data_IF_666247149474
#
_entry.id   IF_666247149474
#
_cell.length_a   1.000
_cell.length_b   1.000
_cell.length_c   1.000
_cell.angle_alpha   90.00
_cell.angle_beta   90.00
_cell.angle_gamma   90.00
#
_symmetry.space_group_name_H-M   'P 1'
#
loop_
_entity.id
_entity.type
_entity.pdbx_description
1 polymer ?
#
# COMPACT_ATOMS: atom_id res chain seq x y z
N UNK A 1 -17.84 11.72 4.62
CA UNK A 1 -17.55 12.59 5.42
C UNK A 1 -16.91 12.11 6.65
N UNK A 2 -18.01 12.17 7.61
CA UNK A 2 -17.23 11.41 9.08
C UNK A 2 -16.39 10.30 9.19
N UNK A 3 -16.89 9.46 8.33
CA UNK A 3 -16.56 8.04 8.00
C UNK A 3 -14.88 8.64 7.39
N UNK A 4 -14.51 8.98 6.62
CA UNK A 4 -13.16 9.52 5.35
C UNK A 4 -12.41 9.85 6.96
N UNK A 5 -13.03 10.63 7.99
CA UNK A 5 -12.42 11.32 8.93
C UNK A 5 -12.01 10.74 10.01
N UNK A 6 -12.58 9.53 10.05
CA UNK A 6 -12.52 8.66 11.50
C UNK A 6 -11.25 8.13 10.55
N UNK A 7 -11.29 7.32 9.46
CA UNK A 7 -10.08 6.24 8.64
C UNK A 7 -9.18 7.29 8.55
N UNK A 8 -9.25 8.98 8.39
CA UNK A 8 -7.53 9.45 8.59
C UNK A 8 -6.93 9.65 9.77
N UNK A 9 -8.01 9.56 10.81
CA UNK A 9 -7.25 9.68 12.25
C UNK A 9 -6.98 8.35 12.72
N UNK A 10 -7.55 7.18 12.25
CA UNK A 10 -6.43 5.63 12.04
C UNK A 10 -5.56 5.35 11.38
N UNK A 11 -5.46 6.21 10.44
CA UNK A 11 -4.32 5.87 9.26
C UNK A 11 -3.53 6.87 10.04
N UNK A 12 -3.13 8.30 10.84
CA UNK A 12 -2.52 9.04 11.04
C UNK A 12 -1.95 8.41 12.67
N UNK A 13 -2.66 7.28 13.35
CA UNK A 13 -2.36 6.95 14.19
C UNK A 13 -1.34 5.87 14.16
N UNK A 14 -1.77 5.38 12.83
CA UNK A 14 -0.54 4.06 12.54
C UNK A 14 0.37 4.52 12.38
N UNK A 15 0.76 5.49 11.39
CA UNK A 15 1.71 5.78 10.79
C UNK A 15 2.77 6.90 12.60
N UNK A 16 2.02 7.34 13.18
CA UNK A 16 2.77 7.79 14.22
C UNK A 16 3.29 6.70 15.18
N UNK A 17 2.51 5.14 15.18
CA UNK A 17 2.92 4.26 15.99
C UNK A 17 4.05 3.65 14.95
N UNK A 18 4.35 3.66 13.48
CA UNK A 18 5.41 3.23 12.26
C UNK A 18 6.55 3.98 13.15
N UNK A 19 6.48 5.06 13.22
CA UNK A 19 7.70 6.43 13.46
C UNK A 19 8.38 6.09 14.84
N UNK A 20 7.41 5.58 15.81
CA UNK A 20 8.02 5.67 17.49
C UNK A 20 8.79 4.04 17.53
N UNK A 21 8.50 2.98 16.25
CA UNK A 21 9.18 2.02 16.10
C UNK A 21 11.08 2.45 15.82
N UNK A 22 11.92 1.30 16.12
CA UNK A 22 13.20 1.74 15.35
C UNK A 22 12.76 1.84 13.61
N UNK A 23 13.76 2.38 13.20
CA UNK A 23 13.88 2.31 11.73
C UNK A 23 14.50 1.14 10.59
N UNK A 24 13.61 0.16 11.34
CA UNK A 24 14.30 -1.65 10.29
C UNK A 24 14.65 -1.43 9.25
N UNK A 25 15.62 -1.69 8.53
CA UNK A 25 16.06 -2.19 6.66
C UNK A 25 14.65 -3.15 6.67
N UNK A 26 13.97 -2.76 5.71
CA UNK A 26 12.28 -3.41 5.08
C UNK A 26 12.62 -3.51 3.59
N UNK A 27 11.75 -4.46 3.36
CA UNK A 27 11.77 -4.62 1.75
C UNK A 27 10.34 -4.42 2.00
N UNK A 28 10.17 -3.13 0.03
CA UNK A 28 8.90 -2.87 0.27
C UNK A 28 7.99 -3.70 -1.39
N UNK A 29 7.54 -5.02 -1.08
CA UNK A 29 7.18 -5.82 -2.09
C UNK A 29 5.84 -4.79 -2.52
N UNK A 30 5.93 -5.09 -4.04
CA UNK A 30 4.63 -4.26 -4.24
C UNK A 30 3.78 -5.44 -5.48
N UNK A 31 2.78 -5.70 -5.62
CA UNK A 31 1.88 -6.99 -6.38
C UNK A 31 0.84 -5.87 -7.01
N UNK A 32 0.03 -6.27 -8.19
CA UNK A 32 -1.02 -5.92 -8.87
C UNK A 32 -1.99 -7.03 -8.38
N UNK A 33 -3.25 -6.19 -7.45
CA UNK A 33 -4.82 -7.49 -7.49
C UNK A 33 -5.79 -7.43 -8.70
N UNK A 34 -5.57 -6.16 -9.45
CA UNK A 34 -7.12 -6.51 -9.87
C UNK A 34 -6.01 -7.22 -11.16
N UNK A 35 -7.12 -7.71 -12.06
CA UNK A 35 -7.03 -8.56 -13.38
C UNK A 35 -6.08 -8.53 -14.05
N UNK A 36 -5.98 -7.24 -14.47
CA UNK A 36 -5.29 -6.73 -15.95
C UNK A 36 -3.78 -6.78 -15.64
N UNK A 37 -3.75 -5.48 -14.61
CA UNK A 37 -2.46 -5.46 -14.15
C UNK A 37 -1.18 -6.65 -13.26
N UNK A 38 -2.23 -7.59 -12.88
CA UNK A 38 -1.60 -8.83 -12.17
C UNK A 38 -1.42 -9.71 -13.36
N UNK A 39 -1.73 -9.76 -14.47
CA UNK A 39 -1.18 -10.29 -15.93
C UNK A 39 -0.70 -9.67 -16.50
N UNK A 40 -0.10 -7.95 -16.74
CA UNK A 40 0.47 -7.89 -17.26
C UNK A 40 1.99 -7.21 -16.38
N UNK A 41 1.82 -7.12 -15.34
CA UNK A 41 3.23 -6.58 -14.30
C UNK A 41 3.33 -8.24 -13.56
N UNK A 42 4.73 -8.26 -13.14
CA UNK A 42 5.79 -8.29 -12.39
C UNK A 42 5.42 -7.97 -11.04
N UNK A 43 5.69 -8.33 -9.67
CA UNK A 43 5.84 -7.89 -8.56
C UNK A 43 6.90 -7.00 -8.26
N UNK A 44 7.02 -5.58 -8.00
CA UNK A 44 8.05 -5.21 -7.71
C UNK A 44 8.91 -5.03 -6.30
N UNK A 45 9.97 -4.81 -6.54
CA UNK A 45 10.86 -4.57 -4.79
C UNK A 45 11.30 -3.79 -4.80
N UNK A 46 11.32 -2.99 -3.65
CA UNK A 46 12.01 -1.65 -3.02
C UNK A 46 12.89 -2.26 -1.83
N UNK A 47 14.50 -2.27 -1.85
CA UNK A 47 15.27 -1.94 -0.62
C UNK A 47 15.00 -0.74 -0.17
N UNK A 48 14.27 -0.58 1.60
CA UNK A 48 13.81 0.69 2.16
C UNK A 48 14.32 0.60 3.67
N UNK A 49 13.62 1.87 4.00
CA UNK A 49 12.92 1.32 5.80
C UNK A 49 12.23 1.65 6.22
N UNK A 50 11.81 1.22 7.66
CA UNK A 50 10.03 1.10 7.45
C UNK A 50 9.71 2.21 8.18
N UNK A 51 10.24 3.94 8.11
CA UNK A 51 9.84 4.93 8.16
C UNK A 51 9.86 5.94 6.98
N UNK A 52 9.83 5.29 5.87
CA UNK A 52 9.91 5.60 4.55
C UNK A 52 8.25 5.21 4.11
N UNK A 53 7.75 4.37 4.84
CA UNK A 53 6.46 4.08 4.30
C UNK A 53 5.95 4.76 3.76
N UNK A 54 5.13 5.99 4.54
CA UNK A 54 4.56 7.18 4.26
C UNK A 54 5.04 7.97 2.82
N UNK A 55 6.22 8.62 2.76
CA UNK A 55 6.40 8.45 1.70
C UNK A 55 6.73 7.65 0.11
N UNK A 56 6.68 6.94 0.60
CA UNK A 56 6.67 5.20 -0.57
C UNK A 56 5.21 5.35 -1.14
N UNK A 57 3.97 5.26 0.05
CA UNK A 57 2.85 5.42 -0.10
C UNK A 57 2.31 6.36 -1.04
N UNK A 58 3.00 8.22 -1.11
CA UNK A 58 2.87 9.16 -1.60
C UNK A 58 3.24 9.24 -2.67
N UNK A 59 4.00 8.56 -3.34
CA UNK A 59 4.58 8.38 -4.66
C UNK A 59 4.06 7.39 -5.47
N UNK A 60 3.06 6.67 -5.22
CA UNK A 60 1.98 5.76 -5.70
C UNK A 60 0.59 6.37 -6.24
N UNK A 61 0.54 6.46 -7.63
CA UNK A 61 -0.82 7.54 -8.18
C UNK A 61 -1.86 6.96 -7.45
N UNK A 62 -2.09 7.22 -5.73
CA UNK A 62 -3.36 6.51 -5.10
C UNK A 62 -3.95 7.81 -5.25
N UNK A 63 -5.33 8.08 -5.79
CA UNK A 63 -6.51 8.38 -5.73
C UNK A 63 -7.87 8.43 -5.02
N UNK A 64 -8.00 7.42 -5.07
CA UNK A 64 -9.06 6.68 -4.40
C UNK A 64 -9.06 5.79 -3.45
N UNK A 65 -7.94 6.28 -2.32
CA UNK A 65 -7.62 6.10 -0.70
C UNK A 65 -6.84 4.74 -0.97
N UNK A 66 -6.18 4.23 0.31
CA UNK A 66 -5.83 3.36 0.99
C UNK A 66 -6.56 2.61 2.13
N UNK A 67 -5.89 1.25 2.49
CA UNK A 67 -6.47 0.38 2.90
C UNK A 67 -5.35 -0.18 3.79
N UNK A 68 -4.81 -0.21 5.62
CA UNK A 68 -4.21 -0.78 5.75
C UNK A 68 -4.44 -2.53 6.23
N UNK A 69 -4.28 -3.49 6.40
CA UNK A 69 -4.34 -4.53 6.50
C UNK A 69 -2.71 -5.19 7.20
N UNK A 70 -3.47 -6.49 8.52
CA UNK A 70 -2.27 -7.57 8.50
C UNK A 70 -1.97 -8.60 7.03
N UNK A 71 -1.24 -8.85 6.24
CA UNK A 71 -0.69 -10.08 5.48
C UNK A 71 -1.15 -11.66 6.59
N UNK A 72 -1.40 -13.18 5.88
CA UNK A 72 -1.51 -13.95 6.42
C UNK A 72 -0.37 -14.21 7.58
N UNK A 73 0.51 -13.71 7.10
CA UNK A 73 2.26 -14.09 7.37
C UNK A 73 2.60 -13.00 8.21
N UNK A 74 1.73 -12.01 8.82
CA UNK A 74 1.75 -10.97 9.75
C UNK A 74 2.68 -9.86 9.32
N UNK A 75 2.97 -9.29 7.81
CA UNK A 75 3.38 -7.99 7.29
C UNK A 75 2.30 -7.11 7.46
N UNK A 76 2.78 -6.24 7.74
CA UNK A 76 2.10 -4.83 7.91
C UNK A 76 1.85 -4.51 6.19
N UNK A 77 0.92 -4.46 5.51
CA UNK A 77 0.40 -4.20 4.22
C UNK A 77 -0.77 -3.26 3.76
N UNK A 78 -0.19 -2.22 3.15
CA UNK A 78 -1.37 -1.31 2.59
C UNK A 78 -1.96 -1.55 1.24
N UNK A 79 -2.92 -2.11 0.94
CA UNK A 79 -3.54 -1.50 -0.67
C UNK A 79 -4.18 -0.14 -1.53
N UNK A 80 -3.14 -0.04 -2.21
CA UNK A 80 -3.78 1.19 -2.61
C UNK A 80 -4.88 1.15 -3.93
N UNK A 81 -5.71 2.33 -4.09
CA UNK A 81 -6.41 2.29 -4.96
C UNK A 81 -6.17 3.57 -5.96
N UNK A 82 -5.74 3.23 -7.48
CA UNK A 82 -5.41 4.23 -8.50
C UNK A 82 -6.41 4.58 -9.10
N UNK A 83 -6.14 4.58 -10.20
CA UNK A 83 -6.96 4.94 -11.68
C UNK A 83 -7.99 4.21 -11.72
N UNK A 84 -9.02 4.64 -12.21
CA UNK A 84 -9.75 3.74 -12.72
C UNK A 84 -9.65 3.32 -14.70
N UNK A 85 -9.80 2.45 -14.78
CA UNK A 85 -9.51 2.34 -16.53
C UNK A 85 -10.47 1.25 -16.81
N UNK A 86 -10.37 1.09 -18.14
CA UNK A 86 -11.15 0.50 -19.34
C UNK A 86 -10.33 -0.49 -20.00
N UNK A 87 -9.87 -1.89 -19.90
CA UNK A 87 -9.37 -2.92 -20.29
C UNK A 87 -9.82 -3.64 -20.99
N UNK A 88 -10.10 -4.28 -22.22
CA UNK A 88 -10.48 -5.26 -22.82
C UNK A 88 -12.02 -5.52 -22.47
N UNK A 89 -12.84 -4.51 -22.91
CA UNK A 89 -14.30 -4.25 -22.45
C UNK A 89 -14.80 -4.38 -21.03
N UNK A 90 -13.90 -4.07 -19.87
CA UNK A 90 -14.17 -4.39 -18.57
C UNK A 90 -13.24 -3.29 -18.06
N UNK A 91 -14.20 -2.45 -17.17
CA UNK A 91 -13.97 -1.66 -15.94
C UNK A 91 -13.61 -2.36 -14.66
N UNK A 92 -11.94 -1.33 -14.63
CA UNK A 92 -11.46 -1.49 -13.02
C UNK A 92 -10.83 -0.71 -12.37
N UNK A 93 -10.24 -0.44 -11.26
CA UNK A 93 -9.52 0.36 -10.59
C UNK A 93 -8.10 -0.49 -10.53
N UNK A 94 -6.93 -0.11 -11.03
CA UNK A 94 -5.59 -0.37 -10.45
C UNK A 94 -5.38 -0.39 -9.30
N UNK A 95 -5.35 -1.39 -8.65
CA UNK A 95 -5.12 -1.88 -7.20
C UNK A 95 -4.46 -2.56 -7.10
N UNK A 96 -3.17 -2.38 -5.89
CA UNK A 96 -1.69 -2.39 -5.48
C UNK A 96 -1.63 -2.85 -4.12
N UNK A 97 -1.29 -3.59 -3.74
CA UNK A 97 -0.44 -4.27 -2.03
C UNK A 97 1.22 -3.58 -2.42
N UNK A 98 0.82 -3.06 -1.52
CA UNK A 98 2.53 -2.85 -0.66
C UNK A 98 2.61 -3.64 0.08
N UNK A 99 3.38 -4.94 0.68
CA UNK A 99 3.91 -5.62 1.73
C UNK A 99 5.09 -4.96 2.24
N UNK A 100 5.25 -4.43 3.72
CA UNK A 100 6.36 -4.33 4.14
C UNK A 100 6.83 -5.58 4.92
N UNK A 101 8.02 -5.83 4.85
CA UNK A 101 8.86 -6.54 5.00
C UNK A 101 10.16 -6.30 5.83
N UNK A 102 10.18 -6.00 6.83
CA UNK A 102 11.29 -5.88 7.92
C UNK A 102 11.98 -7.17 7.97
N UNK A 103 13.42 -6.43 8.01
CA UNK A 103 14.55 -7.45 8.69
C UNK A 103 15.01 -6.86 10.20
N UNK A 104 14.72 -7.61 11.38
CA UNK A 104 15.79 -7.20 12.43
C UNK A 104 16.52 -7.96 13.02
#
# INVERSE_FOLDING_TARGET
ELEERIHQVEINQLLQKILSLPNFDCDFEVTFEDDYHKEMNDPLFYESNLHRISDFLETRDIKNGVDTLLTKDNHLAFRAFGQNYTARGKDGILTTLVTVKCSG
#
